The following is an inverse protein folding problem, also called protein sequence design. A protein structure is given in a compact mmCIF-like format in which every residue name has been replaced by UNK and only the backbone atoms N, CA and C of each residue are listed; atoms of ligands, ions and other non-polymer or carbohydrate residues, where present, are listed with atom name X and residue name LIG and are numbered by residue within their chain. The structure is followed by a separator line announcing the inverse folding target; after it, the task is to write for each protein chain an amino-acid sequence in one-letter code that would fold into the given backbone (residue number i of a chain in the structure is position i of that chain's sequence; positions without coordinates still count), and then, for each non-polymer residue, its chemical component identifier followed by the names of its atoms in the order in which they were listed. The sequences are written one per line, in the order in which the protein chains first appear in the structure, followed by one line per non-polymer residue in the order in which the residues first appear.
data_IF_143751443555
#
_entry.id   IF_143751443555
#
_cell.length_a   1.000
_cell.length_b   1.000
_cell.length_c   1.000
_cell.angle_alpha   90.00
_cell.angle_beta   90.00
_cell.angle_gamma   90.00
#
_symmetry.space_group_name_H-M   'P 1'
#
loop_
_entity.id
_entity.type
_entity.pdbx_description
1 polymer ?
#
# COMPACT_ATOMS: atom_id res chain seq x y z
N UNK A 1 -9.04 9.87 -14.69
CA UNK A 1 -9.02 8.84 -15.31
C UNK A 1 -9.19 8.24 -16.12
N UNK A 2 -9.30 8.41 -18.04
CA UNK A 2 -9.18 7.68 -19.12
C UNK A 2 -7.28 7.92 -19.51
N UNK A 3 -6.63 9.22 -18.75
CA UNK A 3 -5.33 9.29 -19.08
C UNK A 3 -4.40 8.81 -17.96
N UNK A 4 -5.30 8.10 -16.89
CA UNK A 4 -4.28 7.45 -16.00
C UNK A 4 -4.50 5.72 -16.47
N UNK A 5 -5.41 5.53 -17.51
CA UNK A 5 -5.49 3.87 -18.31
C UNK A 5 -4.68 4.32 -19.18
N UNK A 6 -4.43 5.21 -19.61
CA UNK A 6 -2.97 5.62 -20.95
C UNK A 6 -2.11 5.33 -20.78
N UNK A 7 -1.56 5.99 -19.47
CA UNK A 7 -0.38 5.65 -18.99
C UNK A 7 -0.13 4.42 -18.31
N UNK A 8 -1.66 3.41 -17.99
CA UNK A 8 -1.09 1.78 -17.55
C UNK A 8 -0.75 1.20 -18.77
N UNK A 9 -1.35 1.55 -20.33
CA UNK A 9 -0.97 0.67 -21.05
C UNK A 9 -0.08 0.90 -21.69
N UNK A 10 0.47 2.20 -21.63
CA UNK A 10 1.84 2.94 -22.20
C UNK A 10 3.14 1.81 -21.46
N UNK A 11 2.47 2.11 -20.20
CA UNK A 11 3.34 1.12 -19.03
C UNK A 11 3.71 -0.73 -19.35
N UNK A 12 3.07 -1.27 -20.22
CA UNK A 12 2.86 -2.38 -20.74
C UNK A 12 3.07 -2.80 -22.15
N UNK A 13 2.90 -1.66 -23.26
CA UNK A 13 3.62 -1.42 -24.14
C UNK A 13 5.00 -1.16 -24.10
N UNK A 14 5.52 -0.06 -23.60
CA UNK A 14 6.67 -0.10 -23.29
C UNK A 14 7.97 -1.38 -22.42
N UNK A 15 7.02 -2.04 -22.31
CA UNK A 15 8.07 -3.14 -21.44
C UNK A 15 8.41 -2.63 -19.68
N UNK A 16 7.68 -2.01 -19.68
CA UNK A 16 8.09 -1.04 -18.00
C UNK A 16 7.63 -2.56 -17.05
N UNK A 17 6.15 -2.16 -17.04
CA UNK A 17 5.77 -3.76 -16.78
C UNK A 17 4.70 -4.76 -17.31
N UNK A 18 4.80 -6.08 -17.22
CA UNK A 18 3.97 -7.47 -17.62
C UNK A 18 2.89 -6.78 -17.25
N UNK A 19 1.78 -7.08 -18.43
CA UNK A 19 0.47 -7.36 -18.64
C UNK A 19 -0.18 -7.75 -17.42
N UNK A 20 -1.52 -6.66 -16.78
CA UNK A 20 -1.70 -7.46 -15.89
C UNK A 20 -2.29 -9.35 -15.98
N UNK A 21 -2.65 -9.51 -16.78
CA UNK A 21 -2.69 -10.94 -16.69
C UNK A 21 -1.43 -12.08 -17.15
N UNK A 22 -0.35 -11.31 -17.08
CA UNK A 22 1.03 -12.58 -16.92
C UNK A 22 1.31 -11.79 -15.59
N UNK A 23 0.72 -11.08 -14.59
CA UNK A 23 0.89 -10.56 -13.41
C UNK A 23 0.21 -11.68 -12.73
N UNK A 24 -1.17 -12.42 -13.32
CA UNK A 24 -1.63 -13.08 -12.48
C UNK A 24 -1.15 -14.45 -11.93
N UNK A 25 -0.40 -14.16 -10.97
CA UNK A 25 0.40 -15.49 -10.15
C UNK A 25 -0.42 -15.79 -8.88
N UNK A 26 -0.05 -17.43 -8.60
CA UNK A 26 -0.56 -17.88 -7.70
C UNK A 26 0.24 -17.37 -6.56
N UNK A 27 -0.49 -16.77 -5.68
CA UNK A 27 0.21 -15.68 -4.30
C UNK A 27 1.02 -14.21 -4.74
N UNK A 28 1.29 -13.41 -3.75
CA UNK A 28 2.24 -12.09 -3.97
C UNK A 28 3.26 -11.97 -4.38
N UNK A 29 3.79 -11.01 -5.18
CA UNK A 29 4.86 -10.87 -5.77
C UNK A 29 5.99 -11.63 -5.34
N UNK A 30 6.26 -11.46 -3.85
CA UNK A 30 7.75 -11.81 -3.25
C UNK A 30 7.66 -13.07 -3.15
N UNK A 31 6.61 -14.03 -3.43
CA UNK A 31 6.51 -15.36 -3.37
C UNK A 31 7.19 -15.92 -4.84
N UNK A 32 7.47 -15.02 -5.99
CA UNK A 32 7.39 -15.46 -7.80
C UNK A 32 8.53 -15.64 -7.55
N UNK A 33 8.92 -17.43 -8.71
CA UNK A 33 10.47 -16.96 -8.83
C UNK A 33 10.99 -16.31 -9.75
N UNK A 34 10.32 -15.17 -10.56
CA UNK A 34 10.20 -14.01 -11.10
C UNK A 34 10.98 -12.87 -10.10
N UNK A 35 10.47 -12.33 -9.28
CA UNK A 35 10.79 -11.78 -8.13
C UNK A 35 11.94 -12.18 -7.21
N UNK A 36 12.06 -13.63 -7.21
CA UNK A 36 13.22 -13.99 -6.18
C UNK A 36 14.53 -14.19 -7.21
N UNK A 37 14.42 -14.38 -8.38
CA UNK A 37 15.49 -14.56 -9.12
C UNK A 37 15.85 -13.17 -9.53
N UNK A 38 15.16 -12.02 -9.28
CA UNK A 38 15.71 -10.71 -10.19
C UNK A 38 15.21 -10.08 -11.50
N UNK A 39 13.89 -11.16 -11.93
CA UNK A 39 13.79 -11.01 -13.39
C UNK A 39 12.89 -9.71 -13.50
N UNK A 40 11.66 -9.68 -12.08
CA UNK A 40 11.35 -7.99 -11.66
C UNK A 40 12.45 -7.27 -10.67
N UNK A 41 12.32 -6.21 -11.17
CA UNK A 41 13.56 -5.18 -11.01
C UNK A 41 13.18 -4.30 -9.70
N UNK A 42 11.68 -4.40 -9.62
CA UNK A 42 11.57 -3.69 -8.70
C UNK A 42 9.59 -3.78 -8.78
N UNK A 43 9.38 -3.05 -7.55
CA UNK A 43 7.52 -2.60 -7.49
C UNK A 43 7.02 -1.27 -6.62
N UNK A 44 5.83 -1.01 -6.59
CA UNK A 44 5.17 0.34 -5.98
C UNK A 44 4.51 -0.55 -5.05
N UNK A 45 4.86 -0.45 -3.82
CA UNK A 45 4.36 -1.29 -2.79
C UNK A 45 4.42 0.04 -1.32
N UNK A 46 3.65 -0.49 -0.24
CA UNK A 46 4.19 -0.28 1.17
C UNK A 46 5.18 0.20 2.09
N UNK A 47 5.46 1.12 2.22
CA UNK A 47 7.02 0.96 2.61
C UNK A 47 6.89 0.31 4.10
N UNK A 48 6.03 -0.47 4.95
CA UNK A 48 6.29 -1.17 5.64
C UNK A 48 6.40 -2.53 5.30
N UNK A 49 6.38 -3.14 3.30
CA UNK A 49 6.31 -4.37 2.92
C UNK A 49 8.04 -4.60 2.01
N UNK A 50 9.16 -3.03 2.57
CA UNK A 50 10.35 -2.99 1.87
C UNK A 50 11.11 -4.22 2.31
N UNK A 51 11.00 -4.72 3.77
CA UNK A 51 11.79 -5.83 3.47
C UNK A 51 11.23 -7.02 3.33
N UNK A 52 10.03 -7.17 3.00
CA UNK A 52 9.46 -8.87 2.74
C UNK A 52 10.06 -8.86 1.19
N UNK A 53 9.96 -7.38 0.54
CA UNK A 53 10.50 -7.07 -1.33
C UNK A 53 12.27 -8.05 -0.89
N UNK A 54 13.13 -7.52 0.05
CA UNK A 54 14.43 -7.20 -0.06
C UNK A 54 14.88 -8.77 0.61
N UNK A 55 13.80 -9.57 1.60
CA UNK A 55 14.54 -11.03 1.79
C UNK A 55 14.21 -12.07 1.30
N UNK A 56 13.11 -11.68 0.23
CA UNK A 56 12.63 -12.74 -0.72
C UNK A 56 13.90 -12.62 -1.89
N UNK A 57 14.52 -12.11 -2.30
CA UNK A 57 15.58 -12.11 -3.43
C UNK A 57 16.56 -13.27 -3.16
N UNK A 58 16.70 -13.95 -4.11
CA UNK A 58 17.91 -14.52 -3.29
C UNK A 58 19.47 -13.71 -3.80
N UNK A 59 19.53 -12.61 -4.35
CA UNK A 59 20.30 -11.80 -4.58
C UNK A 59 20.14 -10.31 -4.33
N UNK A 60 20.41 -9.65 -2.79
CA UNK A 60 19.92 -8.28 -2.80
C UNK A 60 20.46 -7.22 -2.96
N UNK A 61 21.83 -7.70 -2.95
CA UNK A 61 22.90 -6.95 -3.13
C UNK A 61 22.84 -5.00 -3.80
N UNK A 62 21.87 -5.22 -4.34
CA UNK A 62 21.16 -3.91 -4.98
C UNK A 62 19.98 -3.23 -5.33
N UNK A 63 19.83 -3.94 -3.86
CA UNK A 63 18.09 -3.86 -3.23
C UNK A 63 18.16 -2.37 -2.61
N UNK A 64 17.53 -0.95 -3.03
CA UNK A 64 17.38 -0.19 -2.58
C UNK A 64 15.88 0.17 -2.52
N UNK A 65 15.63 1.36 -2.10
CA UNK A 65 14.55 2.49 -2.00
C UNK A 65 14.48 3.50 -2.87
N UNK A 66 13.67 3.12 -4.10
CA UNK A 66 13.60 3.98 -5.05
C UNK A 66 13.15 5.33 -5.02
N UNK A 67 13.45 6.02 -6.26
CA UNK A 67 12.89 7.98 -5.84
C UNK A 67 11.57 7.73 -6.42
N UNK A 68 10.57 8.31 -5.76
CA UNK A 68 8.88 8.50 -5.84
C UNK A 68 8.63 9.21 -7.39
N UNK A 69 7.94 8.62 -7.93
CA UNK A 69 7.21 8.85 -9.11
C UNK A 69 6.42 10.04 -9.35
N UNK A 70 7.12 11.43 -9.72
CA UNK A 70 6.10 12.36 -9.76
C UNK A 70 5.52 12.90 -11.71
N UNK A 71 4.41 13.17 -11.42
CA UNK A 71 3.23 13.13 -11.70
C UNK A 71 3.25 14.48 -12.33
N UNK A 72 4.40 14.82 -12.84
CA UNK A 72 4.51 16.33 -13.76
C UNK A 72 5.00 17.31 -12.09
N UNK A 73 4.60 18.61 -12.74
CA UNK A 73 5.13 19.53 -11.46
C UNK A 73 4.38 19.79 -10.26
N UNK A 74 2.82 19.25 -10.57
CA UNK A 74 1.84 20.01 -9.56
C UNK A 74 1.31 18.74 -8.65
N UNK A 75 1.53 17.62 -8.85
CA UNK A 75 1.20 16.15 -8.11
C UNK A 75 2.62 15.31 -7.93
N UNK A 76 2.77 15.35 -6.76
CA UNK A 76 3.75 14.08 -5.94
C UNK A 76 2.85 12.91 -6.24
N UNK A 77 3.10 11.84 -6.32
CA UNK A 77 2.68 10.32 -6.71
C UNK A 77 2.32 9.75 -5.36
N UNK A 78 1.49 8.85 -5.72
CA UNK A 78 1.16 8.07 -4.43
C UNK A 78 0.51 8.90 -3.38
N UNK A 79 0.11 7.94 -1.81
CA UNK A 79 -0.83 8.51 -0.81
C UNK A 79 -0.29 7.89 0.23
N UNK A 80 0.02 8.87 1.14
CA UNK A 80 -0.14 7.99 2.88
C UNK A 80 -1.80 7.36 3.36
N UNK A 81 -1.53 6.22 3.98
CA UNK A 81 -2.24 5.95 5.12
C UNK A 81 -1.88 5.59 6.37
N UNK A 82 -2.55 5.49 7.76
CA UNK A 82 -2.64 4.51 8.83
C UNK A 82 -2.81 3.10 8.11
N UNK A 83 -1.38 2.27 8.73
CA UNK A 83 -0.83 1.01 8.32
C UNK A 83 -1.66 -0.07 8.97
N UNK A 84 -2.05 0.15 10.20
CA UNK A 84 -2.60 -0.07 11.05
C UNK A 84 -2.96 0.23 12.53
N UNK A 85 -4.25 0.09 12.74
CA UNK A 85 -4.39 1.06 13.81
C UNK A 85 -5.35 -0.14 14.94
N UNK A 86 -5.08 0.24 16.45
CA UNK A 86 -5.72 -0.56 17.86
C UNK A 86 -6.76 0.65 18.33
N UNK A 87 -8.13 -0.32 17.77
CA UNK A 87 -9.15 -0.19 18.26
C UNK A 87 -9.64 -0.42 19.47
N UNK A 88 -10.45 0.46 20.36
CA UNK A 88 -11.47 -0.10 21.56
C UNK A 88 -12.75 -0.84 20.92
N UNK A 89 -13.20 -1.59 21.26
CA UNK A 89 -14.77 -2.04 20.78
C UNK A 89 -15.52 -0.83 21.83
N UNK A 90 -16.49 -0.21 21.24
CA UNK A 90 -17.99 0.43 22.11
C UNK A 90 -18.38 -0.44 22.98
N UNK A 91 -18.47 -1.45 22.70
CA UNK A 91 -19.35 -2.36 23.92
C UNK A 91 -18.25 -3.21 25.00
N UNK A 92 -16.93 -2.67 24.97
CA UNK A 92 -16.00 -3.06 25.73
C UNK A 92 -16.29 -2.47 27.16
N UNK A 93 -16.31 -4.02 28.01
CA UNK A 93 -16.92 -4.00 29.27
C UNK A 93 -15.97 -3.19 30.58
N UNK A 94 -14.18 -3.28 29.93
CA UNK A 94 -13.23 -2.95 30.68
C UNK A 94 -12.67 -1.59 29.90
N UNK A 95 -13.44 0.09 28.92
CA UNK A 95 -12.59 0.96 28.47
C UNK A 95 -11.53 1.35 29.10
N UNK A 96 -11.16 1.40 29.74
CA UNK A 96 -10.22 2.05 30.81
C UNK A 96 -8.90 0.93 30.92
N UNK A 97 -9.26 -0.02 30.64
CA UNK A 97 -7.97 -0.55 31.79
C UNK A 97 -7.39 -1.08 29.83
N UNK A 98 -8.55 -1.49 28.90
CA UNK A 98 -8.35 -1.59 27.43
C UNK A 98 -7.24 -0.24 27.07
N UNK A 99 -7.75 0.91 27.07
CA UNK A 99 -7.13 2.49 26.66
C UNK A 99 -5.89 2.24 27.79
N UNK A 100 -5.48 1.82 28.98
CA UNK A 100 -4.28 1.76 29.32
C UNK A 100 -3.25 0.65 28.73
N UNK A 101 -4.06 -0.49 28.08
CA UNK A 101 -3.43 -1.34 27.29
C UNK A 101 -2.72 -0.99 25.79
N UNK A 102 -3.46 -0.30 25.33
CA UNK A 102 -2.76 0.13 24.19
C UNK A 102 -1.75 1.19 24.17
N UNK A 103 -2.41 2.45 25.52
CA UNK A 103 -1.18 3.16 25.74
C UNK A 103 0.18 2.33 25.71
N UNK A 104 0.39 1.41 26.53
CA UNK A 104 1.04 0.82 26.87
C UNK A 104 2.33 0.27 25.84
N UNK A 105 1.41 -0.46 25.17
CA UNK A 105 2.21 -0.99 23.73
C UNK A 105 2.73 0.05 22.45
N UNK A 106 1.68 1.19 22.63
CA UNK A 106 2.23 2.49 21.58
C UNK A 106 2.64 3.31 22.41
N UNK A 107 2.70 3.75 23.22
CA UNK A 107 3.41 5.02 23.80
C UNK A 107 5.14 4.77 25.12
N UNK A 108 4.50 3.60 25.94
CA UNK A 108 5.62 3.38 26.92
C UNK A 108 6.97 2.42 26.74
N UNK A 109 7.98 3.14 27.45
CA UNK A 109 8.94 2.21 26.88
C UNK A 109 9.18 0.56 26.58
N UNK A 110 8.74 -0.05 27.83
CA UNK A 110 8.78 -1.29 27.97
C UNK A 110 7.72 -1.97 26.50
N UNK A 111 6.61 -1.29 26.37
CA UNK A 111 5.56 -2.04 26.10
C UNK A 111 5.41 -1.51 24.04
N UNK A 112 6.34 -0.46 24.02
CA UNK A 112 6.82 -0.27 22.32
C UNK A 112 7.98 -0.96 21.83
N UNK A 113 8.72 -1.70 22.74
CA UNK A 113 10.35 -1.65 22.70
C UNK A 113 9.43 -2.94 22.62
N UNK A 114 8.68 -3.68 23.06
CA UNK A 114 8.14 -5.26 22.57
C UNK A 114 7.43 -5.14 21.21
N UNK A 115 6.94 -4.53 21.12
CA UNK A 115 5.99 -4.30 20.27
C UNK A 115 7.20 -4.09 18.58
N UNK A 116 7.91 -3.00 18.71
CA UNK A 116 8.92 -2.89 17.49
C UNK A 116 8.01 -2.79 16.33
N UNK A 117 8.33 -3.06 15.02
CA UNK A 117 7.65 -2.97 14.04
C UNK A 117 6.20 -3.92 13.78
N UNK A 118 5.83 -4.24 14.55
CA UNK A 118 4.95 -5.26 14.48
C UNK A 118 3.44 -5.31 14.19
N UNK A 119 3.43 -3.68 13.99
CA UNK A 119 2.08 -3.11 13.66
C UNK A 119 2.67 -1.69 12.83
N UNK A 120 3.86 -2.31 11.78
CA UNK A 120 4.16 -0.65 11.52
C UNK A 120 5.28 -0.10 12.11
N UNK A 121 5.88 0.74 11.27
CA UNK A 121 6.38 2.03 12.18
C UNK A 121 6.05 2.67 12.65
N UNK A 122 5.91 2.69 14.56
CA UNK A 122 4.98 3.17 15.47
C UNK A 122 5.09 4.79 15.07
N UNK A 123 3.89 5.56 15.33
CA UNK A 123 3.38 6.99 14.75
C UNK A 123 3.62 7.80 16.33
N UNK A 124 3.86 7.30 17.27
CA UNK A 124 4.09 7.67 18.32
C UNK A 124 5.59 8.37 18.64
N UNK A 125 5.89 9.36 19.15
CA UNK A 125 6.99 9.43 18.94
C UNK A 125 8.19 8.90 19.86
N UNK A 126 7.14 9.10 21.14
CA UNK A 126 8.03 8.09 22.42
C UNK A 126 8.15 6.94 21.86
N UNK A 127 6.56 6.28 21.03
CA UNK A 127 7.55 4.76 20.75
C UNK A 127 8.32 4.36 19.67
N UNK A 128 8.50 4.95 18.80
CA UNK A 128 8.99 5.21 17.96
C UNK A 128 10.72 5.12 17.95
N UNK A 129 11.03 5.79 19.14
CA UNK A 129 12.08 6.40 19.68
C UNK A 129 12.21 4.85 20.66
N UNK A 130 11.35 4.40 21.52
CA UNK A 130 11.89 3.13 22.48
C UNK A 130 11.87 2.17 21.13
N UNK A 131 10.80 1.58 20.33
CA UNK A 131 11.40 0.99 19.63
C UNK A 131 13.04 1.06 18.78
N UNK A 132 13.12 2.07 18.53
CA UNK A 132 14.79 2.59 17.59
C UNK A 132 15.88 2.43 18.68
N UNK A 133 15.66 2.49 19.72
CA UNK A 133 16.57 2.24 21.13
C UNK A 133 16.50 1.29 21.14
N UNK A 134 15.69 -0.12 21.24
CA UNK A 134 15.79 -1.57 21.17
C UNK A 134 16.39 -1.86 19.96
N UNK A 135 16.77 -1.50 18.74
CA UNK A 135 16.90 -2.01 17.47
C UNK A 135 15.90 -2.82 17.19
N UNK A 136 14.32 -2.93 16.96
CA UNK A 136 13.78 -3.17 16.91
C UNK A 136 12.96 -2.90 15.32
N UNK A 137 13.73 -2.28 14.99
CA UNK A 137 12.84 -1.13 13.86
C UNK A 137 13.80 -1.09 12.28
N UNK A 138 13.25 -1.94 11.59
CA UNK A 138 14.00 -2.09 10.23
C UNK A 138 14.64 -0.96 9.59
N UNK A 139 16.02 -0.78 9.16
CA UNK A 139 16.52 0.76 8.47
C UNK A 139 15.95 0.88 7.09
N UNK A 140 15.54 -0.13 6.60
CA UNK A 140 14.89 0.13 5.28
C UNK A 140 13.79 0.49 5.15
N UNK A 141 12.86 0.03 5.96
CA UNK A 141 11.45 0.24 6.30
C UNK A 141 11.18 1.71 6.78
N UNK A 142 12.66 2.25 7.82
CA UNK A 142 12.54 3.37 8.21
C UNK A 142 12.62 4.91 6.76
N UNK A 143 13.80 4.25 6.30
CA UNK A 143 14.01 4.83 4.60
C UNK A 143 12.96 5.46 3.69
N UNK A 144 12.22 4.16 3.80
CA UNK A 144 10.96 4.38 2.59
C UNK A 144 9.69 4.98 3.35
N UNK A 145 9.48 4.98 4.40
CA UNK A 145 8.51 5.60 5.14
C UNK A 145 8.95 7.07 5.60
N UNK A 146 10.20 7.36 5.27
CA UNK A 146 10.78 8.90 5.62
C UNK A 146 10.58 9.76 3.82
N UNK A 147 10.96 8.65 3.21
CA UNK A 147 11.00 9.15 1.97
C UNK A 147 9.55 9.47 1.56
N UNK A 148 8.82 8.59 1.77
CA UNK A 148 7.36 8.58 1.02
C UNK A 148 6.66 9.58 1.88
N UNK A 149 7.06 10.10 3.32
CA UNK A 149 5.90 11.14 4.27
C UNK A 149 6.69 12.57 3.75
N UNK A 150 7.89 12.45 3.33
CA UNK A 150 8.49 14.16 2.65
C UNK A 150 8.33 14.19 1.25
N UNK A 151 7.80 13.06 0.79
CA UNK A 151 7.01 13.68 -1.13
C UNK A 151 5.72 13.90 -1.19
N UNK A 152 4.68 12.89 -0.40
CA UNK A 152 3.33 12.49 -0.54
C UNK A 152 3.13 13.72 0.19
N UNK A 153 1.62 14.62 -0.82
CA UNK A 153 0.96 15.62 -0.63
C UNK A 153 -0.87 15.02 -0.30
N UNK A 154 -0.95 14.32 -0.89
CA UNK A 154 -2.45 13.62 -0.81
C UNK A 154 -2.85 12.34 0.86
N UNK A 155 -3.76 12.58 1.51
CA UNK A 155 -4.38 12.10 2.57
C UNK A 155 -5.01 11.00 1.63
N UNK A 156 -5.46 9.57 1.87
CA UNK A 156 -5.85 8.89 1.07
C UNK A 156 -7.11 8.84 1.86
N UNK A 157 -8.66 8.82 0.56
CA UNK A 157 -9.94 8.89 0.95
C UNK A 157 -10.37 7.58 1.38
N UNK A 158 -10.74 7.11 2.31
CA UNK A 158 -11.40 5.83 2.40
C UNK A 158 -11.63 4.67 2.00
N UNK A 159 -12.82 5.80 1.45
CA UNK A 159 -13.56 4.65 0.39
C UNK A 159 -12.96 4.57 -0.69
N UNK A 160 -11.78 4.80 -0.71
CA UNK A 160 -10.78 4.31 -2.32
C UNK A 160 -10.87 3.00 -2.24
N UNK A 161 -10.21 2.44 -1.23
CA UNK A 161 -10.02 1.28 -0.57
C UNK A 161 -11.36 0.12 -0.50
N UNK A 162 -12.32 0.72 -0.72
CA UNK A 162 -13.54 -0.12 0.00
C UNK A 162 -13.62 -1.84 -0.83
N UNK A 163 -14.07 -2.69 -0.01
CA UNK A 163 -14.05 -3.85 -1.06
C UNK A 163 -14.43 -4.05 -2.08
N UNK A 164 -15.54 -3.23 -2.14
CA UNK A 164 -16.62 -3.52 -3.61
C UNK A 164 -15.71 -2.55 -4.87
N UNK A 165 -14.76 -1.83 -4.75
CA UNK A 165 -14.01 -1.29 -5.39
C UNK A 165 -12.62 -2.31 -5.45
N UNK A 166 -11.68 -1.94 -4.47
CA UNK A 166 -10.34 -2.56 -4.03
C UNK A 166 -9.78 -4.33 -4.38
N UNK A 167 -11.14 -5.18 -3.90
CA UNK A 167 -10.76 -6.71 -3.62
C UNK A 167 -10.11 -6.93 -5.11
N UNK A 168 -9.25 -7.64 -4.78
CA UNK A 168 -8.75 -8.50 -5.81
C UNK A 168 -9.27 -9.98 -5.48
N UNK A 169 -9.87 -10.90 -6.48
CA UNK A 169 -9.92 -10.24 -7.99
C UNK A 169 -11.09 -9.40 -8.14
N UNK A 170 -12.18 -9.59 -7.10
CA UNK A 170 -14.02 -9.44 -7.64
C UNK A 170 -14.09 -8.23 -7.47
N UNK A 171 -13.16 -6.92 -6.65
CA UNK A 171 -13.36 -5.42 -6.81
C UNK A 171 -13.38 -5.01 -8.41
N UNK A 172 -14.15 -3.42 -8.50
CA UNK A 172 -14.09 -3.00 -9.62
C UNK A 172 -12.96 -2.65 -10.33
N UNK A 173 -12.10 -2.67 -9.53
CA UNK A 173 -10.43 -2.05 -10.25
C UNK A 173 -9.94 -2.87 -10.80
N UNK A 174 -9.89 -4.42 -10.30
CA UNK A 174 -9.44 -5.37 -10.57
C UNK A 174 -10.25 -6.01 -12.08
N UNK A 175 -11.36 -6.11 -11.99
CA UNK A 175 -12.19 -6.57 -13.17
C UNK A 175 -11.93 -5.15 -14.62
N UNK A 176 -12.07 -3.71 -14.08
CA UNK A 176 -12.17 -3.07 -15.57
C UNK A 176 -10.50 -3.20 -16.29
N UNK A 177 -10.03 -2.84 -14.74
CA UNK A 177 -8.45 -2.44 -15.43
C UNK A 177 -8.16 -3.97 -16.12
N UNK A 178 -7.65 -5.49 -15.19
CA UNK A 178 -7.86 -6.54 -16.36
C UNK A 178 -8.19 -6.17 -17.87
N UNK A 179 -9.66 -6.04 -18.08
CA UNK A 179 -10.45 -6.13 -19.56
C UNK A 179 -9.45 -5.28 -20.01
N UNK A 180 -9.34 -3.71 -19.58
CA UNK A 180 -8.78 -2.98 -20.28
C UNK A 180 -7.18 -3.55 -20.75
N UNK A 181 -6.61 -3.65 -19.97
CA UNK A 181 -5.32 -4.86 -20.33
C UNK A 181 -5.26 -5.55 -21.44
N UNK A 182 -5.89 -6.44 -21.48
CA UNK A 182 -6.42 -7.48 -22.09
C UNK A 182 -7.17 -7.18 -23.33
N UNK A 183 -7.74 -5.57 -23.59
CA UNK A 183 -8.16 -5.23 -25.19
C UNK A 183 -9.37 -5.40 -24.66
N UNK A 184 -10.17 -5.70 -24.11
CA UNK A 184 -11.30 -6.28 -24.14
C UNK A 184 -12.54 -5.06 -24.24
N UNK A 185 -11.61 -3.86 -23.43
CA UNK A 185 -12.27 -2.28 -23.08
C UNK A 185 -11.11 -1.58 -24.11
N UNK A 186 -11.68 -0.24 -24.27
CA UNK A 186 -10.71 0.94 -24.71
C UNK A 186 -10.69 1.51 -23.72
N UNK A 187 -9.50 2.30 -23.45
CA UNK A 187 -9.44 2.80 -22.14
C UNK A 187 -10.53 4.15 -21.87
N UNK A 188 -11.38 4.65 -22.84
CA UNK A 188 -12.76 5.17 -22.95
C UNK A 188 -13.64 4.76 -22.11
N UNK A 189 -13.99 3.35 -22.37
CA UNK A 189 -14.95 2.62 -22.17
C UNK A 189 -14.73 1.81 -20.50
N UNK A 190 -13.17 1.83 -20.53
CA UNK A 190 -13.05 1.47 -19.15
C UNK A 190 -13.25 2.70 -18.00
N UNK A 191 -12.15 3.94 -18.52
CA UNK A 191 -12.53 4.95 -17.87
C UNK A 191 -14.26 4.85 -17.46
N UNK A 192 -15.27 5.10 -18.31
CA UNK A 192 -16.44 5.24 -18.32
C UNK A 192 -17.12 4.13 -17.05
N UNK A 193 -17.03 2.53 -17.04
CA UNK A 193 -17.21 2.10 -15.91
C UNK A 193 -16.45 2.06 -14.91
N UNK A 194 -15.39 2.57 -14.59
CA UNK A 194 -15.10 3.01 -13.04
C UNK A 194 -15.56 3.99 -12.66
N UNK A 195 -16.05 5.05 -13.68
CA UNK A 195 -16.59 6.45 -12.94
C UNK A 195 -18.02 5.97 -12.93
N UNK A 196 -18.67 5.85 -13.18
CA UNK A 196 -19.78 4.92 -12.94
C UNK A 196 -20.19 4.17 -11.55
N UNK A 197 -19.26 3.00 -11.90
CA UNK A 197 -18.80 1.94 -10.77
C UNK A 197 -18.76 2.89 -9.20
N UNK A 198 -17.64 3.64 -9.21
CA UNK A 198 -16.75 4.57 -8.22
C UNK A 198 -18.31 5.33 -7.68
N UNK A 199 -19.18 5.73 -8.39
CA UNK A 199 -20.32 6.87 -8.14
C UNK A 199 -21.31 6.34 -7.47
N UNK A 200 -21.97 5.22 -8.12
CA UNK A 200 -22.36 3.82 -7.57
C UNK A 200 -22.56 3.54 -6.27
N UNK A 201 -21.31 2.98 -5.80
CA UNK A 201 -20.63 2.42 -4.45
C UNK A 201 -20.55 3.89 -3.56
N UNK A 202 -20.03 4.96 -3.98
CA UNK A 202 -20.32 6.06 -3.18
C UNK A 202 -22.09 6.77 -2.77
N UNK A 203 -22.63 6.71 -3.87
CA UNK A 203 -24.23 6.97 -3.76
C UNK A 203 -25.05 5.90 -2.62
N UNK A 204 -24.22 4.90 -2.82
CA UNK A 204 -24.67 3.53 -1.38
C UNK A 204 -24.24 4.14 -0.20
N UNK A 205 -23.33 4.68 -0.11
CA UNK A 205 -22.36 4.52 1.46
C UNK A 205 -22.94 5.81 2.22
N UNK A 206 -23.31 6.87 1.21
CA UNK A 206 -24.41 8.10 1.56
C UNK A 206 -25.75 7.86 2.14
N UNK A 207 -26.23 6.62 1.91
CA UNK A 207 -27.74 6.31 2.29
C UNK A 207 -27.49 4.95 3.53
N UNK A 208 -26.55 4.77 4.13
CA UNK A 208 -26.37 4.09 5.09
C UNK A 208 -26.12 4.66 6.16
#
# INVERSE_FOLDING_TARGET
MKTGLEFLQALEENHVMPTLAAQQTNGTLDQTPMWQNGQYAGTFAWDANAETYRSALKNASGFLVGDEIAFGGQANGGFSKVYLALAINSSCQHPKEAAILVNFLLNEDMGASIMGTACGLPDSVTGRAAATAAGLVNPLVVEANNRMMAFVDFPLDPTFESPALAAVPDGLYAAVLTACSNGELTTTQAAEQLAEGITAMLDRTVAE
#
